data_IF_156096514576
#
_entry.id   IF_156096514576
#
_cell.length_a   1.000
_cell.length_b   1.000
_cell.length_c   1.000
_cell.angle_alpha   90.00
_cell.angle_beta   90.00
_cell.angle_gamma   90.00
#
_symmetry.space_group_name_H-M   'P 1'
#
loop_
_entity.id
_entity.type
_entity.pdbx_description
1 polymer ?
#
# COMPACT_ATOMS: atom_id res chain seq x y z
N UNK A 1 44.35 18.97 -0.76
CA UNK A 1 43.80 17.45 -0.19
C UNK A 1 42.56 17.58 0.51
N UNK A 2 42.80 17.98 2.01
CA UNK A 2 41.56 18.61 2.54
C UNK A 2 40.46 19.23 2.09
N UNK A 3 40.40 20.12 1.21
CA UNK A 3 39.05 20.68 1.02
C UNK A 3 38.65 20.29 -0.01
N UNK A 4 39.52 19.73 -1.16
CA UNK A 4 38.78 18.67 -2.02
C UNK A 4 37.98 17.42 -1.60
N UNK A 5 38.52 16.78 -0.07
CA UNK A 5 37.54 16.31 0.78
C UNK A 5 36.13 16.56 0.81
N UNK A 6 35.96 17.65 1.72
CA UNK A 6 35.13 18.55 2.66
C UNK A 6 34.09 18.49 1.43
N UNK A 7 34.62 18.92 0.45
CA UNK A 7 33.15 19.35 -1.00
C UNK A 7 32.41 17.98 -0.59
N UNK A 8 33.39 17.06 -1.17
CA UNK A 8 32.59 15.69 -1.43
C UNK A 8 31.88 15.16 -0.33
N UNK A 9 32.32 15.24 0.94
CA UNK A 9 31.57 15.01 1.92
C UNK A 9 30.18 15.79 2.62
N UNK A 10 30.15 16.69 1.90
CA UNK A 10 28.88 18.02 2.14
C UNK A 10 28.27 17.59 0.89
N UNK A 11 28.23 17.10 -0.22
CA UNK A 11 27.69 16.99 -1.52
C UNK A 11 26.86 15.82 -0.53
N UNK A 12 28.05 14.55 -0.46
CA UNK A 12 26.78 13.52 -0.03
C UNK A 12 25.98 13.18 1.32
N UNK A 13 26.26 14.54 2.48
CA UNK A 13 25.65 14.51 3.32
C UNK A 13 24.11 15.08 3.22
N UNK A 14 24.26 16.29 1.40
CA UNK A 14 23.18 16.87 1.46
C UNK A 14 21.80 15.83 0.60
N UNK A 15 22.76 14.95 -0.18
CA UNK A 15 22.23 13.91 -1.34
C UNK A 15 21.33 13.36 -0.08
N UNK A 16 22.22 12.79 1.14
CA UNK A 16 21.63 11.97 1.98
C UNK A 16 20.27 12.53 2.94
N UNK A 17 19.99 14.14 2.60
CA UNK A 17 19.45 14.59 3.65
C UNK A 17 18.02 14.27 2.66
N UNK A 18 18.33 14.78 1.46
CA UNK A 18 16.95 14.76 0.48
C UNK A 18 16.39 13.19 0.09
N UNK A 19 17.32 12.29 0.44
CA UNK A 19 16.83 11.06 0.06
C UNK A 19 16.01 10.63 1.44
N UNK A 20 16.33 10.87 2.66
CA UNK A 20 15.53 10.56 3.99
C UNK A 20 14.68 11.36 3.88
N UNK A 21 14.77 12.85 3.50
CA UNK A 21 13.26 13.55 3.45
C UNK A 21 12.02 13.11 2.51
N UNK A 22 12.52 12.21 1.47
CA UNK A 22 11.76 11.36 0.25
C UNK A 22 11.32 10.38 0.44
N UNK A 23 11.77 9.78 1.60
CA UNK A 23 11.40 8.11 1.99
C UNK A 23 10.23 8.40 3.39
N UNK A 24 10.80 10.00 4.18
CA UNK A 24 9.65 9.53 4.96
C UNK A 24 8.41 10.08 4.29
N UNK A 25 8.43 10.94 3.39
CA UNK A 25 7.38 11.57 2.83
C UNK A 25 6.22 10.44 2.03
N UNK A 26 7.78 9.77 1.32
CA UNK A 26 6.76 8.25 1.14
C UNK A 26 6.06 7.29 2.05
N UNK A 27 6.25 6.99 2.92
CA UNK A 27 6.22 6.14 3.90
C UNK A 27 5.03 6.76 4.67
N UNK A 28 5.07 8.26 4.71
CA UNK A 28 3.58 8.60 5.37
C UNK A 28 2.37 8.90 4.49
N UNK A 29 2.75 8.82 2.84
CA UNK A 29 1.76 8.95 2.10
C UNK A 29 0.68 7.82 2.13
N UNK A 30 2.09 6.57 1.99
CA UNK A 30 1.93 5.39 1.81
C UNK A 30 0.82 4.63 3.24
N UNK A 31 1.40 4.70 4.01
CA UNK A 31 1.06 4.08 5.17
C UNK A 31 -0.52 4.14 5.46
N UNK A 32 -1.60 5.08 5.17
CA UNK A 32 -2.99 5.50 5.67
C UNK A 32 -3.25 4.79 4.35
N UNK A 33 -3.03 4.66 3.32
CA UNK A 33 -3.71 3.63 1.99
C UNK A 33 -3.37 2.39 2.48
N UNK A 34 -2.12 1.76 3.32
CA UNK A 34 -2.13 0.45 3.47
C UNK A 34 -2.89 0.17 4.68
N UNK A 35 -2.94 0.93 5.70
CA UNK A 35 -3.88 0.73 7.03
C UNK A 35 -5.52 0.56 6.41
N UNK A 36 -5.77 1.55 5.60
CA UNK A 36 -7.37 1.30 4.94
C UNK A 36 -7.29 0.07 4.02
N UNK A 37 -6.30 -0.49 3.54
CA UNK A 37 -6.31 -1.72 2.68
C UNK A 37 -6.35 -2.95 3.75
N UNK A 38 -5.21 -2.54 5.21
CA UNK A 38 -5.72 -3.82 6.17
C UNK A 38 -6.84 -4.13 7.16
N UNK A 39 -7.09 -2.31 7.11
CA UNK A 39 -8.07 -2.70 7.86
C UNK A 39 -9.75 -3.05 7.36
N UNK A 40 -9.47 -2.94 5.87
CA UNK A 40 -10.93 -3.43 5.46
C UNK A 40 -11.58 -4.42 5.40
N UNK A 41 -12.82 -4.57 5.97
CA UNK A 41 -13.06 -5.74 6.41
C UNK A 41 -14.42 -6.66 5.19
N UNK A 42 -13.96 -5.82 4.25
CA UNK A 42 -14.61 -6.72 2.69
C UNK A 42 -16.11 -7.14 2.96
N UNK A 43 -16.86 -6.06 3.69
CA UNK A 43 -18.36 -6.47 3.82
C UNK A 43 -18.98 -5.87 2.96
N UNK A 44 -18.44 -4.89 1.88
CA UNK A 44 -19.42 -4.72 0.66
C UNK A 44 -18.60 -4.89 -0.28
N UNK A 45 -19.02 -6.05 -1.18
CA UNK A 45 -18.77 -6.32 -2.79
C UNK A 45 -18.84 -6.02 -4.08
N UNK A 46 -18.71 -5.51 -5.19
CA UNK A 46 -19.72 -5.42 -6.74
C UNK A 46 -19.20 -6.44 -7.13
N UNK A 47 -19.75 -6.85 -8.31
CA UNK A 47 -18.77 -7.94 -8.99
C UNK A 47 -18.75 -7.24 -10.50
N UNK A 48 -17.43 -7.86 -11.20
CA UNK A 48 -17.30 -6.88 -12.32
C UNK A 48 -17.57 -7.93 -13.40
N UNK A 49 -17.47 -7.27 -15.21
CA UNK A 49 -17.86 -8.04 -16.01
C UNK A 49 -17.60 -9.68 -15.87
N UNK A 50 -16.41 -9.88 -15.41
CA UNK A 50 -16.00 -10.97 -14.98
C UNK A 50 -16.15 -11.95 -13.74
N UNK A 51 -17.12 -11.68 -13.69
CA UNK A 51 -17.64 -12.18 -12.67
C UNK A 51 -16.73 -12.60 -11.02
N UNK A 52 -15.51 -11.65 -10.91
CA UNK A 52 -15.01 -10.80 -9.82
C UNK A 52 -15.30 -10.08 -8.96
N UNK A 53 -15.20 -10.80 -7.46
CA UNK A 53 -15.21 -9.32 -6.48
C UNK A 53 -14.85 -8.36 -6.11
N UNK A 54 -15.06 -7.57 -6.35
CA UNK A 54 -14.74 -6.08 -5.81
C UNK A 54 -14.92 -5.39 -4.93
N UNK A 55 -13.99 -4.74 -3.72
CA UNK A 55 -14.19 -4.46 -2.68
C UNK A 55 -15.04 -2.83 -2.89
N UNK A 56 -15.68 -2.58 -2.55
CA UNK A 56 -16.43 -1.29 -2.58
C UNK A 56 -15.69 -0.28 -1.71
N UNK A 57 -15.09 -0.48 -0.33
CA UNK A 57 -14.33 0.36 0.40
C UNK A 57 -13.11 0.48 -0.14
N UNK A 58 -12.29 -0.64 -0.64
CA UNK A 58 -10.86 -0.21 -0.93
C UNK A 58 -10.32 -0.80 -2.53
N UNK A 59 -11.27 -1.14 -3.13
CA UNK A 59 -11.05 -1.31 -4.53
C UNK A 59 -10.31 -2.49 -5.07
N UNK A 60 -10.37 -3.43 -3.63
CA UNK A 60 -9.22 -4.56 -3.83
C UNK A 60 -10.28 -5.93 -4.64
N UNK A 61 -9.67 -6.30 -5.55
CA UNK A 61 -10.34 -7.43 -6.11
C UNK A 61 -9.95 -8.54 -4.76
N UNK A 62 -11.41 -8.96 -4.77
CA UNK A 62 -11.24 -10.69 -3.82
C UNK A 62 -11.18 -11.79 -4.55
N UNK A 63 -11.36 -11.74 -5.92
CA UNK A 63 -11.27 -12.93 -6.21
C UNK A 63 -12.71 -13.06 -7.01
N UNK A 64 -12.61 -14.82 -7.46
CA UNK A 64 -14.50 -14.83 -7.92
C UNK A 64 -15.23 -14.85 -7.01
N UNK A 65 -16.85 -14.36 -7.19
CA UNK A 65 -17.65 -14.24 -6.27
C UNK A 65 -17.97 -15.05 -5.67
N UNK A 66 -18.24 -16.42 -6.34
CA UNK A 66 -18.61 -17.54 -5.88
C UNK A 66 -17.97 -18.31 -4.67
N UNK A 67 -16.35 -18.50 -4.63
CA UNK A 67 -15.57 -18.98 -3.74
C UNK A 67 -16.13 -17.67 -2.52
N UNK A 68 -16.12 -16.56 -2.79
CA UNK A 68 -16.36 -15.68 -1.67
C UNK A 68 -17.61 -16.16 -1.16
N UNK A 69 -18.79 -16.65 -1.69
CA UNK A 69 -20.05 -16.99 -1.20
C UNK A 69 -20.14 -18.23 -0.60
N UNK A 70 -19.21 -19.52 -1.17
CA UNK A 70 -18.78 -20.25 -0.56
C UNK A 70 -18.24 -20.71 0.70
N UNK A 71 -17.13 -19.53 0.65
CA UNK A 71 -16.15 -19.53 2.11
C UNK A 71 -17.26 -18.97 3.54
N UNK A 72 -18.14 -17.81 3.01
CA UNK A 72 -19.12 -17.82 3.53
C UNK A 72 -20.05 -18.27 4.34
N UNK A 73 -20.59 -19.32 3.86
CA UNK A 73 -21.71 -20.19 4.17
C UNK A 73 -20.51 -21.18 4.93
N UNK A 74 -19.56 -21.51 4.77
CA UNK A 74 -18.63 -22.78 5.54
C UNK A 74 -18.24 -21.79 6.99
N UNK A 75 -18.14 -20.42 6.98
CA UNK A 75 -17.65 -20.24 8.11
C UNK A 75 -19.09 -19.52 9.49
N UNK A 76 -20.12 -19.56 8.84
CA UNK A 76 -21.57 -19.77 9.48
C UNK A 76 -22.20 -21.29 10.18
N UNK A 77 -21.53 -22.24 9.91
CA UNK A 77 -21.79 -23.42 9.76
C UNK A 77 -20.67 -23.80 11.44
#
# INVERSE_FOLDING_TARGET
MSEYLQFWLAQHLIGLAIWLVFVVILFVCNIPLFIRLLRCKHEKYREDRACNAICCNCGRNLGFIQTLRDARKEGEA
#
